data_IF_192809008275
#
_entry.id   IF_192809008275
#
_cell.length_a   1.000
_cell.length_b   1.000
_cell.length_c   1.000
_cell.angle_alpha   90.00
_cell.angle_beta   90.00
_cell.angle_gamma   90.00
#
_symmetry.space_group_name_H-M   'P 1'
#
loop_
_entity.id
_entity.type
_entity.pdbx_description
1 polymer ?
#
# COMPACT_ATOMS: atom_id res chain seq x y z
N UNK A 1 18.59 25.09 15.35
CA UNK A 1 17.16 24.51 15.42
C UNK A 1 15.69 24.93 14.22
N UNK A 2 16.33 23.60 13.49
CA UNK A 2 15.30 22.80 12.66
C UNK A 2 16.34 21.76 12.30
N UNK A 3 16.31 20.92 12.93
CA UNK A 3 16.78 19.17 12.64
C UNK A 3 16.02 18.78 11.14
N UNK A 4 16.41 18.93 10.26
CA UNK A 4 16.50 18.49 8.87
C UNK A 4 17.19 17.12 8.54
N UNK A 5 16.53 16.01 8.94
CA UNK A 5 17.26 14.33 8.88
C UNK A 5 17.33 14.76 7.44
N UNK A 6 18.14 14.47 6.56
CA UNK A 6 18.35 14.15 4.90
C UNK A 6 17.10 12.52 4.78
N UNK A 7 16.00 12.94 3.81
CA UNK A 7 16.06 11.51 3.37
C UNK A 7 16.81 10.37 3.18
N UNK A 8 16.22 8.92 3.39
CA UNK A 8 17.10 7.37 3.26
C UNK A 8 16.86 7.61 1.95
N UNK A 9 18.05 6.57 1.32
CA UNK A 9 18.57 6.21 0.44
C UNK A 9 17.51 5.27 -0.81
N UNK A 10 16.95 5.58 -1.53
CA UNK A 10 16.13 5.20 -1.94
C UNK A 10 16.90 3.25 -2.36
N UNK A 11 15.87 2.46 -2.45
CA UNK A 11 16.00 0.95 -2.26
C UNK A 11 14.27 0.51 -3.13
N UNK A 12 14.24 -0.53 -4.03
CA UNK A 12 14.37 -0.54 -5.40
C UNK A 12 13.40 -0.06 -6.27
N UNK A 13 13.21 0.89 -7.46
CA UNK A 13 12.40 1.08 -8.37
C UNK A 13 11.80 -0.36 -8.89
N UNK A 14 10.81 -0.78 -8.57
CA UNK A 14 9.99 -1.55 -9.51
C UNK A 14 8.70 -0.51 -10.71
N UNK A 15 9.12 -0.82 -12.01
CA UNK A 15 8.78 0.05 -12.74
C UNK A 15 7.53 1.15 -12.44
N UNK A 16 8.24 2.26 -12.56
CA UNK A 16 7.44 3.37 -12.78
C UNK A 16 6.73 3.45 -14.21
N UNK A 17 5.99 2.46 -14.76
CA UNK A 17 5.56 2.74 -15.85
C UNK A 17 4.85 4.00 -16.41
N UNK A 18 5.59 4.99 -16.11
CA UNK A 18 5.85 5.46 -17.28
C UNK A 18 4.46 6.80 -17.72
N UNK A 19 3.56 7.22 -16.95
CA UNK A 19 2.12 7.74 -17.34
C UNK A 19 1.40 8.15 -15.76
N UNK A 20 1.59 7.59 -14.39
CA UNK A 20 0.73 7.86 -13.39
C UNK A 20 2.03 7.94 -12.05
N UNK A 21 1.94 9.00 -11.47
CA UNK A 21 2.28 9.30 -10.33
C UNK A 21 3.00 7.95 -9.07
N UNK A 22 3.88 8.46 -8.19
CA UNK A 22 3.98 7.36 -7.43
C UNK A 22 3.30 7.51 -6.55
N UNK A 23 3.04 6.18 -5.31
CA UNK A 23 2.61 6.76 -4.16
C UNK A 23 2.37 8.12 -3.44
N UNK A 24 4.19 8.20 -3.05
CA UNK A 24 4.80 8.99 -2.29
C UNK A 24 4.83 10.63 -3.39
N UNK A 25 4.47 10.66 -4.44
CA UNK A 25 4.11 11.82 -5.72
C UNK A 25 2.86 11.95 -5.21
N UNK A 26 2.04 11.21 -5.38
CA UNK A 26 0.41 11.15 -5.24
C UNK A 26 0.24 11.71 -3.82
N UNK A 27 0.93 10.98 -3.18
CA UNK A 27 0.59 12.33 -1.84
C UNK A 27 0.62 13.19 -1.82
N UNK A 28 2.58 13.64 -2.03
CA UNK A 28 2.96 15.41 -2.28
C UNK A 28 1.93 15.85 -2.65
N UNK A 29 0.84 15.34 -4.08
CA UNK A 29 0.02 16.39 -4.64
C UNK A 29 -0.61 16.80 -4.24
N UNK A 30 -1.74 15.23 -3.23
CA UNK A 30 -2.53 15.63 -2.25
C UNK A 30 -2.18 16.51 -1.50
N UNK A 31 -1.93 16.44 -0.59
CA UNK A 31 -0.99 17.43 0.20
C UNK A 31 -1.08 19.01 -0.15
N UNK A 32 -0.35 19.53 -1.03
CA UNK A 32 -0.38 20.21 -1.79
C UNK A 32 -1.50 21.05 -2.68
N UNK A 33 -2.34 20.20 -2.82
CA UNK A 33 -4.21 20.04 -3.18
C UNK A 33 -4.73 20.88 -1.92
N UNK A 34 -4.87 20.25 -0.85
CA UNK A 34 -5.50 20.66 0.63
C UNK A 34 -4.70 21.94 1.00
N UNK A 35 -3.27 22.06 0.96
CA UNK A 35 -3.09 23.53 1.13
C UNK A 35 -3.71 24.58 0.56
N UNK A 36 -3.76 24.20 -0.91
CA UNK A 36 -4.68 25.34 -1.99
C UNK A 36 -5.81 25.62 -1.31
N UNK A 37 -6.58 24.52 -1.25
CA UNK A 37 -8.13 24.05 -0.63
C UNK A 37 -8.21 25.22 0.82
N UNK A 38 -7.40 25.17 1.55
CA UNK A 38 -7.50 26.19 3.01
C UNK A 38 -7.21 27.31 2.46
N UNK A 39 -6.61 28.08 1.68
CA UNK A 39 -6.60 29.37 1.20
C UNK A 39 -8.32 29.95 1.26
N UNK A 40 -7.72 31.27 1.83
CA UNK A 40 -9.49 31.88 2.05
C UNK A 40 -10.11 32.65 0.30
N UNK A 41 -8.56 32.48 -1.00
CA UNK A 41 -8.87 33.11 -2.21
C UNK A 41 -9.22 31.98 -2.82
N UNK A 42 -9.35 30.66 -2.62
CA UNK A 42 -9.82 29.88 -3.98
C UNK A 42 -11.26 30.10 -4.12
N UNK A 43 -12.08 30.18 -5.92
CA UNK A 43 -12.75 30.04 -6.57
C UNK A 43 -13.95 29.38 -5.97
N UNK A 44 -14.62 28.78 -6.01
CA UNK A 44 -15.80 27.67 -6.04
C UNK A 44 -15.53 26.65 -7.26
N UNK A 45 -15.31 27.49 -8.10
CA UNK A 45 -14.84 26.45 -9.92
C UNK A 45 -13.92 25.58 -9.59
N UNK A 46 -12.79 26.32 -8.89
CA UNK A 46 -11.15 26.21 -8.81
C UNK A 46 -11.55 24.87 -7.73
N UNK A 47 -12.16 25.02 -6.29
CA UNK A 47 -12.74 23.98 -5.56
C UNK A 47 -12.78 22.41 -6.07
N UNK A 48 -14.19 23.21 -6.94
CA UNK A 48 -14.57 21.71 -7.56
C UNK A 48 -13.41 20.88 -8.61
N UNK A 49 -12.73 21.90 -9.22
CA UNK A 49 -11.60 21.23 -10.11
C UNK A 49 -10.61 20.78 -9.13
N UNK A 50 -9.94 21.19 -7.70
CA UNK A 50 -8.92 20.63 -6.74
C UNK A 50 -9.06 19.36 -6.36
N UNK A 51 -10.82 18.87 -5.96
CA UNK A 51 -11.27 17.98 -5.02
C UNK A 51 -11.13 17.30 -6.12
N UNK A 52 -11.53 16.65 -7.56
CA UNK A 52 -11.57 16.43 -8.66
C UNK A 52 -9.73 15.77 -8.74
N UNK A 53 -9.45 16.34 -9.23
CA UNK A 53 -7.73 15.89 -8.76
C UNK A 53 -7.69 15.45 -8.14
N UNK A 54 -7.82 15.75 -6.41
CA UNK A 54 -7.42 15.01 -5.60
C UNK A 54 -8.07 13.53 -5.45
N UNK A 55 -9.46 13.56 -5.24
CA UNK A 55 -10.28 11.94 -5.69
C UNK A 55 -9.41 10.87 -6.61
N UNK A 56 -8.90 11.56 -7.62
CA UNK A 56 -8.52 10.61 -8.66
C UNK A 56 -7.07 9.91 -8.51
N UNK A 57 -6.21 10.98 -7.96
CA UNK A 57 -4.98 10.81 -7.05
C UNK A 57 -5.06 9.64 -6.11
N UNK A 58 -5.99 9.48 -5.38
CA UNK A 58 -6.50 9.28 -4.10
C UNK A 58 -7.18 7.68 -4.65
N UNK A 59 -7.84 7.60 -5.54
CA UNK A 59 -8.40 6.62 -6.80
C UNK A 59 -6.88 5.58 -6.80
N UNK A 60 -6.18 5.98 -7.80
CA UNK A 60 -4.72 5.78 -8.18
C UNK A 60 -4.21 4.74 -6.88
N UNK A 61 -3.54 5.67 -5.90
CA UNK A 61 -2.99 5.18 -4.54
C UNK A 61 -4.02 3.67 -4.25
N UNK A 62 -5.02 4.23 -4.43
CA UNK A 62 -5.83 2.80 -4.00
C UNK A 62 -5.18 1.41 -4.75
N UNK A 63 -5.82 1.80 -6.39
CA UNK A 63 -5.32 0.56 -7.13
C UNK A 63 -3.96 -0.01 -6.77
N UNK A 64 -3.15 0.94 -6.63
CA UNK A 64 -1.72 0.71 -5.93
C UNK A 64 -1.52 -0.71 -4.91
N UNK A 65 -2.16 0.00 -3.78
CA UNK A 65 -2.39 -1.04 -2.66
C UNK A 65 -2.92 -1.84 -2.61
N UNK A 66 -4.25 -2.11 -3.62
CA UNK A 66 -4.55 -3.60 -4.15
C UNK A 66 -3.33 -4.80 -4.50
N UNK A 67 -2.88 -3.78 -5.69
CA UNK A 67 -1.70 -4.58 -6.50
C UNK A 67 -0.59 -5.07 -5.57
N UNK A 68 -0.51 -4.36 -4.66
CA UNK A 68 0.65 -4.93 -3.73
C UNK A 68 0.12 -5.58 -2.72
N UNK A 69 -0.86 -5.77 -2.41
CA UNK A 69 -1.70 -6.45 -1.33
C UNK A 69 -1.66 -8.30 -2.40
N UNK A 70 -2.22 -8.22 -2.95
CA UNK A 70 -2.70 -9.14 -4.30
C UNK A 70 -1.15 -9.84 -4.09
N UNK A 71 0.04 -8.92 -4.51
CA UNK A 71 1.61 -9.63 -4.95
C UNK A 71 1.78 -9.54 -3.35
N UNK A 72 1.16 -9.38 -2.13
CA UNK A 72 2.11 -10.20 -0.76
C UNK A 72 1.19 -11.32 -0.66
N UNK A 73 -0.01 -11.21 -1.11
CA UNK A 73 -1.08 -12.74 -1.19
C UNK A 73 -0.13 -13.58 -1.51
N UNK A 74 0.04 -13.35 -2.61
CA UNK A 74 0.97 -14.84 -3.55
C UNK A 74 1.99 -14.90 -3.29
N UNK A 75 3.26 -14.22 -2.75
CA UNK A 75 4.36 -14.42 -2.06
C UNK A 75 4.46 -15.35 -0.84
N UNK A 76 3.61 -15.00 0.12
CA UNK A 76 3.00 -15.62 0.89
C UNK A 76 2.68 -17.05 0.82
N UNK A 77 1.81 -17.40 -0.40
CA UNK A 77 1.12 -18.75 -0.45
C UNK A 77 2.05 -19.24 -1.28
N UNK A 78 3.34 -18.70 -1.86
CA UNK A 78 4.66 -19.58 -2.77
C UNK A 78 4.83 -20.30 -1.47
N UNK A 79 5.42 -19.42 -0.28
CA UNK A 79 6.44 -20.03 0.71
C UNK A 79 5.70 -20.67 1.21
N UNK A 80 4.35 -20.77 1.53
CA UNK A 80 3.55 -21.86 2.64
C UNK A 80 3.60 -22.98 1.59
N UNK A 81 3.16 -23.24 0.17
CA UNK A 81 3.67 -24.34 -0.28
C UNK A 81 4.82 -25.10 -0.79
N UNK A 82 5.99 -24.06 -0.46
CA UNK A 82 7.06 -24.67 -0.58
C UNK A 82 7.82 -25.69 0.91
N UNK A 83 7.06 -25.09 2.12
CA UNK A 83 6.85 -25.78 2.83
C UNK A 83 6.59 -26.99 3.21
N UNK A 84 7.24 -28.31 3.59
CA UNK A 84 6.37 -29.54 3.30
C UNK A 84 6.19 -29.38 5.17
N UNK A 85 4.64 -29.68 4.92
CA UNK A 85 3.89 -29.78 6.02
C UNK A 85 4.76 -30.60 7.47
N UNK A 86 5.02 -29.90 8.32
CA UNK A 86 5.74 -29.86 9.48
C UNK A 86 4.78 -30.14 10.20
N UNK A 87 4.05 -31.54 10.59
CA UNK A 87 3.84 -32.36 11.45
C UNK A 87 2.56 -31.32 12.37
N UNK A 88 0.96 -31.96 11.91
CA UNK A 88 0.14 -32.56 12.71
C UNK A 88 -0.73 -34.12 12.42
N UNK A 89 0.84 -34.59 12.69
CA UNK A 89 0.38 -36.16 12.97
C UNK A 89 -0.34 -36.15 15.01
N UNK A 90 -1.17 -35.60 14.88
CA UNK A 90 -1.94 -36.27 15.94
C UNK A 90 -2.83 -37.20 15.36
N UNK A 91 -2.43 -38.33 15.02
CA UNK A 91 -2.86 -39.16 15.42
C UNK A 91 -2.68 -40.17 17.18
N UNK A 92 -3.37 -39.68 17.24
CA UNK A 92 -3.21 -40.35 18.83
C UNK A 92 -4.11 -40.98 18.58
N UNK A 93 -3.79 -42.34 17.75
CA UNK A 93 -4.55 -44.10 18.17
C UNK A 93 -3.88 -44.03 19.41
N UNK A 94 -4.59 -44.00 20.19
CA UNK A 94 -4.34 -44.38 21.68
C UNK A 94 -5.99 -45.88 21.09
N UNK A 95 -5.24 -46.75 20.47
CA UNK A 95 -5.67 -48.38 21.13
C UNK A 95 -5.58 -49.04 22.15
N UNK A 96 -6.08 -48.93 23.39
CA UNK A 96 -6.29 -50.31 24.13
C UNK A 96 -5.59 -50.57 24.92
N UNK A 97 -5.94 -50.69 26.83
CA UNK A 97 -5.29 -51.73 27.25
C UNK A 97 -6.67 -52.14 28.47
N UNK A 98 -7.71 -52.48 28.82
CA UNK A 98 -7.60 -53.67 29.11
C UNK A 98 -8.36 -53.63 30.74
N UNK A 99 -9.03 -54.51 30.45
CA UNK A 99 -10.20 -54.91 32.04
C UNK A 99 -11.30 -54.04 31.99
#
# INVERSE_FOLDING_TARGET
MTDQTPPPPPAPPAPDDGAAPGYAESMAEIEAILARLSEDDVDIDSLAELVARAAHLIENCRSRLTAAETSVSRIVAQLNEDAPDSATDSATDDAGDAF
#
